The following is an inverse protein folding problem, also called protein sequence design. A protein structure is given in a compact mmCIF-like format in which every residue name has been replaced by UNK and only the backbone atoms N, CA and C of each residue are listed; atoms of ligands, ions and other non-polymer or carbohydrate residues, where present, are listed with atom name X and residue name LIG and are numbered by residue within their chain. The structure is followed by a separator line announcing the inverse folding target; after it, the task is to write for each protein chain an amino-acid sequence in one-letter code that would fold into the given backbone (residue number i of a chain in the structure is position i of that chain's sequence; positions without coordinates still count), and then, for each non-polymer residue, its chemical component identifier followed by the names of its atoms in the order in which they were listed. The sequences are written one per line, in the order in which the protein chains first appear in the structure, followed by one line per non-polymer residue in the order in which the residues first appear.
data_IF_072923596019
#
_entry.id   IF_072923596019
#
_cell.length_a   1.000
_cell.length_b   1.000
_cell.length_c   1.000
_cell.angle_alpha   90.00
_cell.angle_beta   90.00
_cell.angle_gamma   90.00
#
_symmetry.space_group_name_H-M   'P 1'
#
loop_
_entity.id
_entity.type
_entity.pdbx_description
1 polymer ?
#
# COMPACT_ATOMS: atom_id res chain seq x y z
N UNK A 1 -11.46 20.72 8.54
CA UNK A 1 -10.91 21.02 7.20
C UNK A 1 -9.47 21.25 7.22
N UNK A 2 -8.62 20.81 6.66
CA UNK A 2 -6.98 21.23 6.92
C UNK A 2 -7.15 21.97 5.11
N UNK A 3 -6.39 23.16 5.67
CA UNK A 3 -6.23 23.65 4.39
C UNK A 3 -5.08 22.91 3.35
N UNK A 4 -5.20 23.36 2.46
CA UNK A 4 -4.13 22.87 1.42
C UNK A 4 -3.16 24.44 1.41
N UNK A 5 -2.12 24.73 1.94
CA UNK A 5 -1.14 25.42 1.78
C UNK A 5 -0.38 25.08 0.29
N UNK A 6 -0.38 25.90 -0.29
CA UNK A 6 0.27 26.13 -1.51
C UNK A 6 1.44 26.58 -1.18
N UNK A 7 2.88 26.12 -1.73
CA UNK A 7 3.66 26.96 -1.87
C UNK A 7 3.84 27.66 -3.66
N UNK A 8 4.74 28.46 -3.48
CA UNK A 8 5.09 29.49 -4.52
C UNK A 8 5.31 28.37 -6.48
N UNK A 9 5.02 27.13 -5.97
CA UNK A 9 5.64 26.15 -7.58
C UNK A 9 4.70 25.34 -6.96
N UNK A 10 3.86 24.71 -6.76
CA UNK A 10 2.76 23.67 -7.45
C UNK A 10 3.28 23.12 -6.28
N UNK A 11 3.58 22.95 -5.17
CA UNK A 11 3.86 22.03 -3.81
C UNK A 11 2.52 22.70 -3.24
N UNK A 12 2.13 21.13 -2.46
CA UNK A 12 1.10 21.20 -1.34
C UNK A 12 1.81 20.27 -0.14
N UNK A 13 1.70 20.86 1.12
CA UNK A 13 1.83 19.91 2.68
C UNK A 13 0.41 19.67 2.79
N UNK A 14 0.18 18.61 3.37
CA UNK A 14 -0.85 18.26 3.89
C UNK A 14 -0.19 17.92 5.10
N UNK A 15 -0.93 18.77 6.50
CA UNK A 15 -0.66 18.84 7.56
C UNK A 15 -1.90 18.58 8.38
N UNK A 16 -2.79 17.98 8.17
CA UNK A 16 -4.18 17.29 8.78
C UNK A 16 -3.74 15.54 9.02
N UNK A 17 -4.62 15.32 9.71
CA UNK A 17 -4.61 13.83 10.13
C UNK A 17 -5.80 13.42 9.19
N UNK A 18 -5.77 12.02 8.96
CA UNK A 18 -7.44 10.90 8.19
C UNK A 18 -7.32 11.51 6.91
N UNK A 19 -6.33 12.40 6.17
CA UNK A 19 -6.81 12.97 4.95
C UNK A 19 -6.24 12.36 3.83
N UNK A 20 -5.19 11.95 4.63
CA UNK A 20 -4.06 11.10 3.57
C UNK A 20 -4.49 10.15 2.66
N UNK A 21 -5.74 9.75 2.76
CA UNK A 21 -6.25 8.66 1.63
C UNK A 21 -7.01 9.41 0.33
N UNK A 22 -7.61 10.33 0.80
CA UNK A 22 -8.37 11.77 -0.03
C UNK A 22 -7.05 12.04 -1.32
N UNK A 23 -5.73 12.30 -0.52
CA UNK A 23 -4.56 13.09 -1.44
C UNK A 23 -4.57 11.62 -2.38
N UNK A 24 -4.38 10.35 -1.60
CA UNK A 24 -3.63 8.90 -2.59
C UNK A 24 -4.70 9.10 -4.09
N UNK A 25 -6.32 9.28 -3.44
CA UNK A 25 -7.33 8.87 -4.33
C UNK A 25 -6.95 10.10 -5.83
N UNK A 26 -6.19 11.40 -5.60
CA UNK A 26 -6.06 12.26 -6.40
C UNK A 26 -4.86 11.96 -7.15
N UNK A 27 -3.96 11.00 -6.74
CA UNK A 27 -2.20 11.28 -6.90
C UNK A 27 -2.39 10.16 -8.54
N UNK A 28 -1.78 10.85 -9.33
CA UNK A 28 -0.83 9.72 -10.00
C UNK A 28 0.13 8.59 -10.08
N UNK A 29 1.27 9.08 -9.38
CA UNK A 29 1.64 8.45 -8.63
C UNK A 29 2.14 8.89 -7.38
N UNK A 30 2.36 7.62 -6.86
CA UNK A 30 2.75 8.08 -4.87
C UNK A 30 4.15 7.12 -4.60
N UNK A 31 4.65 8.14 -4.03
CA UNK A 31 6.02 8.02 -3.70
C UNK A 31 6.54 7.32 -2.37
N UNK A 32 6.69 6.39 -2.21
CA UNK A 32 6.97 5.89 -0.55
C UNK A 32 7.92 6.37 0.34
N UNK A 33 8.12 7.58 0.10
CA UNK A 33 9.51 8.40 0.62
C UNK A 33 10.29 8.23 1.50
N UNK A 34 9.69 7.42 2.38
CA UNK A 34 10.26 6.71 3.64
C UNK A 34 11.21 5.69 3.41
N UNK A 35 11.07 5.40 2.37
CA UNK A 35 11.69 3.86 1.79
C UNK A 35 13.43 3.73 1.10
N UNK A 36 13.29 5.52 1.11
CA UNK A 36 14.47 6.26 0.31
C UNK A 36 15.65 6.69 1.88
N UNK A 37 15.64 6.24 2.50
CA UNK A 37 16.27 6.71 3.98
C UNK A 37 16.03 5.61 5.05
N UNK A 38 16.61 5.94 6.35
CA UNK A 38 17.17 5.04 7.41
C UNK A 38 15.42 5.08 8.16
N UNK A 39 14.06 4.79 7.83
CA UNK A 39 12.97 5.17 8.16
C UNK A 39 12.24 3.97 7.69
N UNK A 40 13.13 3.29 7.13
CA UNK A 40 12.61 1.58 6.93
C UNK A 40 11.12 1.35 5.78
N UNK A 41 10.76 2.60 5.02
CA UNK A 41 9.41 2.20 4.58
C UNK A 41 8.37 3.02 5.22
N UNK A 42 7.18 2.63 4.39
CA UNK A 42 5.65 2.73 5.00
C UNK A 42 4.98 2.26 4.41
N UNK A 43 3.55 2.23 4.99
CA UNK A 43 2.25 0.88 4.50
C UNK A 43 1.65 1.32 2.72
N UNK A 44 2.01 0.67 2.05
CA UNK A 44 1.41 0.96 0.64
C UNK A 44 -0.05 0.23 0.33
N UNK A 45 -0.44 -0.43 1.12
CA UNK A 45 -1.76 -1.04 1.29
C UNK A 45 -2.73 0.15 0.77
N UNK A 46 -2.84 1.81 1.47
CA UNK A 46 -4.07 2.42 1.05
C UNK A 46 -3.60 2.52 -0.63
N UNK A 47 -2.74 3.33 -1.08
CA UNK A 47 -2.52 3.33 -2.05
C UNK A 47 -2.74 2.24 -3.15
N UNK A 48 -2.19 1.16 -2.75
CA UNK A 48 -2.71 0.30 -4.15
C UNK A 48 -3.76 -0.24 -3.89
N UNK A 49 -4.78 -0.41 -2.83
CA UNK A 49 -5.95 -0.48 -2.87
C UNK A 49 -6.99 0.37 -3.57
N UNK A 50 -6.36 1.89 -3.84
CA UNK A 50 -6.80 2.78 -4.69
C UNK A 50 -6.64 2.63 -6.02
N UNK A 51 -5.62 1.67 -6.58
CA UNK A 51 -4.95 1.25 -7.74
C UNK A 51 -3.78 2.50 -8.13
N UNK A 52 -3.31 3.08 -7.38
CA UNK A 52 -2.27 3.96 -7.51
C UNK A 52 -1.27 3.46 -7.68
N UNK A 53 -0.27 4.54 -8.95
CA UNK A 53 0.82 3.73 -9.30
C UNK A 53 2.17 3.67 -8.47
N UNK A 54 2.68 3.00 -7.87
CA UNK A 54 3.70 2.76 -6.43
C UNK A 54 5.01 3.16 -6.37
N UNK A 55 5.75 3.75 -6.14
CA UNK A 55 7.30 3.73 -6.42
C UNK A 55 7.84 3.73 -5.17
N UNK A 56 8.58 2.91 -4.59
CA UNK A 56 9.22 3.22 -3.52
C UNK A 56 11.04 2.78 -3.92
N UNK A 57 11.32 2.88 -2.51
CA UNK A 57 13.36 3.18 -2.43
C UNK A 57 13.28 1.90 -2.27
N UNK A 58 14.71 1.14 -1.66
CA UNK A 58 15.39 -0.06 -1.60
C UNK A 58 14.99 -0.24 0.40
N UNK A 59 14.49 0.76 0.75
CA UNK A 59 14.21 0.16 2.19
C UNK A 59 12.96 -0.10 2.33
N UNK A 60 12.20 -1.63 2.57
CA UNK A 60 11.55 -1.69 3.03
C UNK A 60 11.00 -2.51 3.96
N UNK A 61 11.74 -2.69 4.82
CA UNK A 61 11.77 -3.53 5.70
C UNK A 61 11.05 -4.03 6.77
N UNK A 62 10.32 -2.68 7.50
CA UNK A 62 8.92 -2.50 7.96
C UNK A 62 7.87 -2.92 7.41
N UNK A 63 7.38 -3.20 6.18
CA UNK A 63 6.68 -3.62 5.44
C UNK A 63 7.27 -4.59 4.49
N UNK A 64 8.10 -5.34 4.38
CA UNK A 64 8.62 -6.22 3.44
C UNK A 64 7.70 -7.36 2.67
N UNK A 65 6.98 -7.71 3.77
CA UNK A 65 5.43 -8.81 3.07
C UNK A 65 4.87 -7.96 2.18
N UNK A 66 4.48 -6.77 2.60
CA UNK A 66 3.39 -6.45 1.36
C UNK A 66 4.50 -5.64 0.50
N UNK A 67 5.30 -5.53 0.62
CA UNK A 67 6.46 -4.96 -0.67
C UNK A 67 6.79 -6.46 -1.43
N UNK A 68 6.84 -7.19 -1.33
CA UNK A 68 7.12 -8.23 -1.99
C UNK A 68 6.20 -8.54 -2.69
N UNK A 69 5.34 -8.80 -2.03
CA UNK A 69 3.96 -9.62 -2.74
C UNK A 69 3.35 -8.14 -3.79
N UNK A 70 3.41 -7.17 -3.49
CA UNK A 70 3.03 -6.17 -4.53
C UNK A 70 4.18 -5.99 -5.92
N UNK A 71 5.69 -6.38 -5.40
CA UNK A 71 6.46 -6.52 -6.45
C UNK A 71 6.18 -7.73 -7.26
N UNK A 72 5.58 -9.11 -6.47
CA UNK A 72 5.68 -10.21 -7.35
C UNK A 72 4.66 -10.27 -8.11
N UNK A 73 3.44 -9.02 -7.69
CA UNK A 73 2.50 -8.88 -8.59
C UNK A 73 2.26 -7.91 -9.53
N UNK A 74 3.47 -7.34 -9.62
CA UNK A 74 3.82 -6.38 -10.71
C UNK A 74 3.31 -4.49 -10.29
N UNK A 75 2.81 -4.42 -9.20
CA UNK A 75 2.19 -3.71 -8.42
C UNK A 75 2.78 -2.62 -8.21
N UNK A 76 4.04 -2.62 -8.10
CA UNK A 76 5.08 -1.79 -7.39
C UNK A 76 6.02 -1.84 -8.37
N UNK A 77 6.91 -0.17 -8.38
CA UNK A 77 8.38 0.20 -8.75
C UNK A 77 8.65 0.69 -8.27
N UNK A 78 10.22 0.06 -8.21
CA UNK A 78 11.71 -0.17 -7.15
C UNK A 78 12.34 0.93 -8.20
N UNK A 79 12.74 1.66 -7.32
CA UNK A 79 13.79 2.84 -7.64
C UNK A 79 15.08 3.31 -7.01
N UNK A 80 16.47 4.27 -6.86
CA UNK A 80 17.06 4.37 -6.28
C UNK A 80 16.83 5.94 -6.03
N UNK A 81 17.94 6.77 -5.28
CA UNK A 81 17.71 8.05 -5.15
C UNK A 81 18.35 8.83 -6.61
N UNK A 82 19.00 8.16 -6.93
CA UNK A 82 19.77 8.49 -7.97
C UNK A 82 18.95 8.02 -9.35
N UNK A 83 18.08 7.32 -9.59
CA UNK A 83 16.90 6.88 -10.29
C UNK A 83 15.44 7.22 -10.28
N UNK A 84 15.29 7.70 -8.87
CA UNK A 84 13.99 8.56 -8.96
C UNK A 84 13.33 9.52 -9.96
N UNK A 85 14.18 10.11 -10.15
CA UNK A 85 13.88 11.33 -11.22
C UNK A 85 13.70 11.27 -12.64
N UNK A 86 14.44 9.86 -13.17
CA UNK A 86 14.07 9.64 -14.49
C UNK A 86 12.92 8.00 -14.08
N UNK A 87 12.85 7.56 -13.32
CA UNK A 87 11.44 7.19 -13.12
C UNK A 87 10.53 7.53 -13.13
N UNK A 88 10.16 8.80 -12.09
CA UNK A 88 8.90 9.36 -12.08
C UNK A 88 8.65 10.10 -13.35
N UNK A 89 9.65 10.64 -14.49
CA UNK A 89 9.86 11.24 -15.40
C UNK A 89 8.65 10.64 -16.48
N UNK A 90 9.42 9.04 -16.75
CA UNK A 90 9.12 7.91 -17.57
C UNK A 90 7.33 7.58 -17.25
N UNK A 91 7.05 7.27 -16.08
CA UNK A 91 6.12 7.19 -15.31
C UNK A 91 5.27 8.17 -15.50
N UNK A 92 5.00 9.53 -15.36
CA UNK A 92 4.38 10.57 -16.00
C UNK A 92 3.95 10.85 -17.31
N UNK A 93 4.85 10.35 -18.21
CA UNK A 93 4.86 10.40 -19.67
C UNK A 93 4.25 9.32 -19.74
N UNK A 94 4.03 8.18 -19.77
CA UNK A 94 3.13 7.05 -19.80
C UNK A 94 2.21 6.59 -18.79
N UNK A 95 0.69 7.57 -19.23
CA UNK A 95 -0.33 6.90 -18.28
C UNK A 95 -0.63 5.74 -18.50
N UNK A 96 -0.89 4.67 -19.55
CA UNK A 96 -0.79 3.35 -19.32
C UNK A 96 -0.13 2.59 -18.73
N UNK A 97 1.22 2.78 -18.81
CA UNK A 97 1.79 1.95 -17.48
C UNK A 97 1.76 2.42 -16.29
N UNK A 98 1.52 3.63 -16.14
CA UNK A 98 1.25 4.21 -14.84
C UNK A 98 -0.22 3.18 -14.01
N UNK A 99 -1.06 3.18 -14.97
CA UNK A 99 -2.71 2.58 -14.58
C UNK A 99 -2.24 1.38 -14.94
N UNK A 100 -1.37 -0.05 -15.71
CA UNK A 100 -1.28 -0.79 -15.60
C UNK A 100 -0.32 -1.48 -14.24
N UNK A 101 0.36 -0.58 -13.45
CA UNK A 101 1.19 -0.58 -12.18
C UNK A 101 -0.35 -0.64 -11.09
N UNK A 102 -0.80 0.35 -10.96
CA UNK A 102 -1.81 0.79 -10.38
C UNK A 102 -2.88 -0.18 -10.36
N UNK A 103 -3.45 -0.94 -11.31
CA UNK A 103 -4.50 -2.12 -11.60
C UNK A 103 -4.05 -3.59 -10.60
N UNK A 104 -2.58 -3.76 -11.44
CA UNK A 104 -1.97 -5.12 -10.79
C UNK A 104 -1.70 -4.67 -9.27
N UNK A 105 -1.35 -3.33 -8.29
CA UNK A 105 -1.50 -3.24 -7.13
C UNK A 105 -2.86 -3.40 -6.55
N UNK A 106 -3.86 -3.37 -7.44
CA UNK A 106 -4.58 -3.17 -6.52
C UNK A 106 -5.69 -4.73 -6.73
N UNK A 107 -5.09 -6.02 -7.57
CA UNK A 107 -5.29 -6.68 -7.49
C UNK A 107 -4.75 -7.97 -6.52
N UNK A 108 -3.44 -7.37 -5.94
CA UNK A 108 -2.69 -8.03 -4.86
C UNK A 108 -3.78 -7.66 -3.54
N UNK A 109 -3.92 -6.63 -3.33
CA UNK A 109 -4.73 -6.20 -2.35
C UNK A 109 -6.01 -6.91 -2.75
N UNK A 110 -6.77 -6.81 -3.17
CA UNK A 110 -7.88 -7.75 -3.33
C UNK A 110 -7.96 -9.27 -3.26
N UNK A 111 -6.67 -9.81 -3.86
CA UNK A 111 -6.07 -11.38 -3.22
C UNK A 111 -6.13 -11.38 -1.63
N UNK A 112 -5.48 -10.64 -1.30
CA UNK A 112 -4.94 -10.81 0.32
C UNK A 112 -6.58 -10.36 0.51
N UNK A 113 -7.90 -9.88 0.68
CA UNK A 113 -8.87 -9.75 1.30
C UNK A 113 -9.52 -10.95 1.53
N UNK A 114 -10.14 -11.04 2.46
CA UNK A 114 -10.85 -12.13 3.40
C UNK A 114 -10.13 -12.43 4.36
N UNK A 115 -9.18 -12.19 5.27
CA UNK A 115 -8.45 -12.53 6.16
C UNK A 115 -9.81 -13.01 7.28
N UNK A 116 -10.32 -11.54 7.67
CA UNK A 116 -11.16 -11.70 8.55
C UNK A 116 -12.31 -12.34 8.77
N UNK A 117 -12.88 -12.78 7.74
CA UNK A 117 -13.46 -13.74 7.32
C UNK A 117 -12.75 -15.64 7.62
N UNK A 118 -11.90 -15.29 7.47
CA UNK A 118 -10.93 -16.80 7.73
C UNK A 118 -10.50 -17.16 8.84
N UNK A 119 -9.70 -15.98 9.47
CA UNK A 119 -9.88 -15.41 11.30
C UNK A 119 -11.22 -15.82 11.95
N UNK A 120 -11.99 -15.04 11.55
CA UNK A 120 -13.67 -16.07 12.10
C UNK A 120 -13.94 -17.45 11.93
N UNK A 121 -13.91 -17.90 10.81
CA UNK A 121 -14.44 -19.10 10.83
C UNK A 121 -13.17 -20.09 11.29
N UNK A 122 -12.13 -19.73 11.39
CA UNK A 122 -11.10 -20.73 12.57
C UNK A 122 -11.20 -20.27 13.89
N UNK A 123 -11.73 -19.02 14.23
CA UNK A 123 -11.74 -19.01 15.86
C UNK A 123 -13.33 -19.77 16.16
N UNK A 124 -14.15 -20.09 15.34
CA UNK A 124 -15.28 -20.74 15.71
C UNK A 124 -14.78 -22.05 15.56
N UNK A 125 -14.41 -22.68 14.72
CA UNK A 125 -13.79 -24.03 14.81
C UNK A 125 -13.02 -24.24 16.26
N UNK A 126 -12.39 -23.66 16.51
CA UNK A 126 -11.32 -23.93 17.72
C UNK A 126 -12.11 -23.72 19.17
N UNK A 127 -13.51 -22.71 18.92
CA UNK A 127 -14.57 -22.45 20.16
C UNK A 127 -15.57 -23.75 20.10
N UNK A 128 -15.63 -24.41 19.19
CA UNK A 128 -16.86 -25.33 19.13
C UNK A 128 -15.90 -26.83 19.41
N UNK A 129 -14.59 -27.20 18.61
CA UNK A 129 -13.82 -28.10 19.43
C UNK A 129 -13.59 -27.94 21.18
N UNK A 130 -13.38 -26.94 21.51
CA UNK A 130 -13.23 -26.63 23.04
C UNK A 130 -14.58 -27.09 23.69
N UNK A 131 -15.31 -26.97 23.06
CA UNK A 131 -17.33 -26.97 23.84
C UNK A 131 -17.43 -28.48 23.65
N UNK A 132 -16.97 -29.24 22.60
CA UNK A 132 -16.82 -30.53 22.50
C UNK A 132 -16.30 -31.40 23.50
N UNK A 133 -15.18 -30.91 23.83
CA UNK A 133 -13.84 -31.81 24.80
C UNK A 133 -14.88 -31.34 26.45
N UNK A 134 -15.08 -29.86 26.40
CA UNK A 134 -16.08 -30.19 28.36
C UNK A 134 -17.05 -30.81 27.86
N UNK A 135 -18.06 -31.39 26.92
CA UNK A 135 -19.06 -32.24 26.98
C UNK A 135 -18.60 -33.73 27.76
N UNK A 136 -17.19 -34.11 26.78
CA UNK A 136 -17.36 -35.20 27.03
C UNK A 136 -16.51 -35.96 28.06
N UNK A 137 -16.46 -34.42 28.92
CA UNK A 137 -15.44 -34.83 30.38
C UNK A 137 -16.39 -34.78 31.70
N UNK A 138 -17.97 -34.16 31.00
CA UNK A 138 -18.76 -33.54 32.37
C UNK A 138 -19.90 -34.81 32.24
#
# INVERSE_FOLDING_TARGET
MGELRAASNGRFLLDSIGELRRAYALADVVVIGRSFGDLHGSDMMEPAALGRCIVTGPRTEDFAATADALRAGGGLVDATRDSLAHVLAALIADPVRRAAHGRAACDVVRAQQGATVRTCALARRVIAMSEARTREHA
#
